data_IF_165192472509
#
_entry.id   IF_165192472509
#
_cell.length_a   1.000
_cell.length_b   1.000
_cell.length_c   1.000
_cell.angle_alpha   90.00
_cell.angle_beta   90.00
_cell.angle_gamma   90.00
#
_symmetry.space_group_name_H-M   'P 1'
#
loop_
_entity.id
_entity.type
_entity.pdbx_description
1 polymer ?
#
# COMPACT_ATOMS: atom_id res chain seq x y z
N UNK A 1 18.12 12.87 -18.47
CA UNK A 1 17.61 13.68 -16.94
C UNK A 1 17.31 11.79 -16.57
N UNK A 2 17.68 11.54 -15.25
CA UNK A 2 17.16 9.71 -14.67
C UNK A 2 16.32 10.24 -13.96
N UNK A 3 15.56 8.96 -13.59
CA UNK A 3 14.24 8.97 -12.98
C UNK A 3 14.36 9.09 -11.48
N UNK A 4 13.54 9.83 -11.00
CA UNK A 4 13.86 9.89 -9.20
C UNK A 4 13.21 8.53 -8.56
N UNK A 5 13.90 7.69 -7.69
CA UNK A 5 13.94 6.23 -7.46
C UNK A 5 13.02 6.40 -6.12
N UNK A 6 13.72 7.83 -5.50
CA UNK A 6 12.99 7.71 -3.58
C UNK A 6 13.15 9.45 -3.98
N UNK A 7 11.79 9.89 -2.56
CA UNK A 7 11.40 11.11 -2.63
C UNK A 7 11.15 11.46 -0.91
N UNK A 8 12.54 11.69 -0.16
CA UNK A 8 12.17 12.33 0.94
C UNK A 8 11.91 13.46 1.42
N UNK A 9 11.30 13.92 2.60
CA UNK A 9 11.01 15.02 3.04
C UNK A 9 12.32 14.96 4.22
N UNK A 10 12.87 16.32 4.12
CA UNK A 10 14.24 16.72 5.02
C UNK A 10 13.18 17.29 6.33
N UNK A 11 14.04 17.36 7.60
CA UNK A 11 13.58 18.41 8.47
C UNK A 11 13.30 19.71 8.50
N UNK A 12 13.94 20.19 7.34
CA UNK A 12 13.46 21.70 6.55
C UNK A 12 12.21 21.41 5.98
N UNK A 13 11.72 20.51 5.89
CA UNK A 13 10.58 20.18 4.98
C UNK A 13 10.55 20.44 3.28
N UNK A 14 11.98 20.46 2.81
CA UNK A 14 12.31 20.28 1.62
C UNK A 14 12.52 18.75 1.25
N UNK A 15 12.21 18.66 -0.30
CA UNK A 15 11.85 16.93 -0.87
C UNK A 15 13.18 16.48 -1.42
N UNK A 16 13.69 16.11 -0.94
CA UNK A 16 14.83 15.55 -1.56
C UNK A 16 14.72 13.70 -2.20
N UNK A 17 14.57 14.14 -3.47
CA UNK A 17 14.78 12.82 -4.57
C UNK A 17 16.26 12.43 -4.84
N UNK A 18 16.03 10.95 -4.44
CA UNK A 18 17.39 10.26 -5.10
C UNK A 18 17.47 9.54 -7.09
N UNK A 19 18.00 10.04 -7.29
CA UNK A 19 18.00 9.54 -8.93
C UNK A 19 19.02 8.40 -9.10
N UNK A 20 18.84 7.31 -10.30
CA UNK A 20 19.24 5.84 -10.52
C UNK A 20 20.45 6.65 -10.79
N UNK A 21 21.74 7.63 -11.10
CA UNK A 21 22.10 7.92 -10.91
C UNK A 21 22.88 8.50 -9.98
N UNK A 22 22.57 7.95 -8.84
CA UNK A 22 22.75 8.32 -7.83
C UNK A 22 23.10 9.72 -7.32
N UNK A 23 22.23 10.47 -8.04
CA UNK A 23 22.18 12.00 -7.77
C UNK A 23 21.18 12.04 -6.88
N UNK A 24 21.33 13.55 -6.03
CA UNK A 24 20.02 14.30 -4.87
C UNK A 24 19.44 15.09 -5.83
N UNK A 25 18.20 15.23 -5.85
CA UNK A 25 17.61 16.68 -6.52
C UNK A 25 16.99 17.03 -5.86
N UNK A 26 16.96 18.72 -4.93
CA UNK A 26 15.87 19.39 -4.27
C UNK A 26 14.67 19.50 -4.84
N UNK A 27 13.91 19.66 -3.58
CA UNK A 27 12.44 20.65 -4.38
C UNK A 27 11.82 21.28 -3.32
N UNK A 28 11.42 22.37 -3.37
CA UNK A 28 11.13 23.12 -2.27
C UNK A 28 9.83 22.82 -2.04
N UNK A 29 8.68 21.89 -2.83
CA UNK A 29 7.50 21.37 -2.60
C UNK A 29 7.19 20.48 -3.80
N UNK A 30 6.61 19.98 -3.54
CA UNK A 30 5.74 18.24 -4.55
C UNK A 30 5.38 18.81 -5.49
N UNK A 31 4.94 20.23 -5.81
CA UNK A 31 4.70 21.00 -7.32
C UNK A 31 5.63 21.02 -8.30
N UNK A 32 6.93 21.15 -7.75
CA UNK A 32 7.84 21.33 -8.63
C UNK A 32 8.27 19.59 -8.91
N UNK A 33 8.10 18.94 -7.99
CA UNK A 33 8.60 17.52 -8.12
C UNK A 33 7.59 16.66 -9.09
N UNK A 34 6.40 17.24 -9.13
CA UNK A 34 5.58 16.89 -10.20
C UNK A 34 5.59 17.30 -11.18
N UNK A 35 5.94 18.25 -11.57
CA UNK A 35 6.60 19.13 -12.94
C UNK A 35 7.69 18.32 -13.35
N UNK A 36 8.62 18.33 -12.50
CA UNK A 36 9.82 17.97 -12.80
C UNK A 36 10.01 16.18 -13.04
N UNK A 37 8.99 15.38 -12.73
CA UNK A 37 8.49 13.63 -13.35
C UNK A 37 7.73 14.34 -14.26
N UNK A 38 7.01 15.00 -14.78
CA UNK A 38 6.12 15.28 -16.06
C UNK A 38 7.01 15.66 -17.31
N UNK A 39 7.87 16.67 -17.13
CA UNK A 39 8.82 16.76 -18.12
C UNK A 39 9.95 15.46 -18.71
N UNK A 40 10.13 14.57 -17.26
CA UNK A 40 10.63 13.60 -18.11
C UNK A 40 9.55 12.11 -18.63
N UNK A 41 9.07 12.00 -19.75
CA UNK A 41 8.37 11.41 -20.25
C UNK A 41 7.93 10.18 -19.99
N UNK A 42 9.20 9.02 -19.61
CA UNK A 42 9.18 7.56 -19.02
C UNK A 42 8.74 7.20 -17.57
N UNK A 43 9.08 8.71 -16.77
CA UNK A 43 9.51 8.18 -15.25
C UNK A 43 7.88 7.93 -14.57
N UNK A 44 7.85 6.97 -13.78
CA UNK A 44 6.66 6.50 -12.54
C UNK A 44 7.15 7.76 -11.85
N UNK A 45 5.99 8.07 -11.22
CA UNK A 45 5.98 9.04 -9.79
C UNK A 45 5.82 7.83 -8.82
N UNK A 46 7.25 8.39 -7.88
CA UNK A 46 7.40 7.61 -6.83
C UNK A 46 6.56 8.00 -5.49
N UNK A 47 6.15 7.70 -4.52
CA UNK A 47 5.60 8.00 -3.27
C UNK A 47 6.31 8.70 -2.74
N UNK A 48 5.80 9.93 -2.11
CA UNK A 48 6.44 10.69 -1.00
C UNK A 48 6.50 10.05 0.20
N UNK A 49 7.71 10.03 0.84
CA UNK A 49 7.85 9.40 2.29
C UNK A 49 8.20 11.14 3.28
N UNK A 50 7.25 10.52 4.22
CA UNK A 50 7.85 11.97 5.17
C UNK A 50 8.15 11.54 6.30
N UNK A 51 8.62 11.88 7.37
CA UNK A 51 8.45 11.46 8.98
C UNK A 51 7.33 11.76 9.55
N UNK A 52 7.32 10.86 10.49
CA UNK A 52 5.61 11.01 10.73
C UNK A 52 4.15 10.30 10.12
N UNK A 53 4.33 10.24 8.79
CA UNK A 53 3.26 9.65 8.34
C UNK A 53 3.40 8.07 8.54
N UNK A 54 2.47 7.52 8.89
CA UNK A 54 2.27 5.82 9.40
C UNK A 54 2.50 5.17 7.92
N UNK A 55 3.72 5.69 6.54
CA UNK A 55 4.23 5.12 5.71
C UNK A 55 5.38 5.17 5.98
N UNK A 56 6.08 3.34 5.87
CA UNK A 56 7.65 3.26 5.86
C UNK A 56 8.10 3.86 4.21
N UNK A 57 9.53 3.76 4.18
CA UNK A 57 10.10 3.54 2.87
C UNK A 57 9.62 3.03 2.11
N UNK A 58 8.81 1.62 1.88
CA UNK A 58 8.40 0.57 1.24
C UNK A 58 7.03 1.10 1.10
N UNK A 59 6.61 1.78 1.57
CA UNK A 59 5.00 2.71 1.55
C UNK A 59 4.01 1.86 1.60
N UNK A 60 4.46 0.50 2.53
CA UNK A 60 3.44 0.14 3.18
C UNK A 60 3.40 0.83 4.45
N UNK A 61 1.70 0.88 4.45
CA UNK A 61 1.17 1.54 5.86
C UNK A 61 1.34 0.37 7.34
N UNK A 62 2.44 1.62 8.28
CA UNK A 62 2.42 0.76 9.56
C UNK A 62 1.27 0.62 10.27
N UNK A 63 1.41 -0.91 10.71
CA UNK A 63 -0.29 -0.92 11.31
C UNK A 63 -0.05 -0.75 12.91
N UNK A 64 -0.36 0.07 13.12
CA UNK A 64 -0.29 0.27 14.43
C UNK A 64 -2.47 -0.09 14.79
N UNK A 65 -2.17 -1.15 15.92
CA UNK A 65 -3.21 -1.46 16.82
C UNK A 65 -4.05 -0.47 16.85
N UNK A 66 -5.25 -1.00 16.79
CA UNK A 66 -6.37 -0.25 17.24
C UNK A 66 -6.40 0.29 18.77
N UNK A 67 -5.56 -0.82 19.61
CA UNK A 67 -5.49 -1.00 21.11
C UNK A 67 -4.34 -1.36 21.23
N UNK A 68 -3.08 -1.03 21.57
CA UNK A 68 -1.98 -1.20 21.62
C UNK A 68 -1.80 -2.66 22.91
N UNK A 69 -2.74 -2.26 23.94
CA UNK A 69 -2.62 -2.45 25.21
C UNK A 69 -3.10 -4.13 24.99
N UNK A 70 -4.58 -4.04 24.79
CA UNK A 70 -5.10 -5.01 24.45
C UNK A 70 -4.30 -6.15 23.36
N UNK A 71 -3.72 -5.51 22.57
CA UNK A 71 -3.18 -6.73 21.27
C UNK A 71 -2.19 -7.01 21.84
N UNK A 72 -1.12 -6.20 22.76
CA UNK A 72 -0.08 -7.12 23.46
C UNK A 72 0.03 -7.91 24.28
N UNK A 73 -1.84 -8.36 24.81
CA UNK A 73 -2.06 -9.78 25.60
C UNK A 73 -1.89 -10.90 24.88
N UNK A 74 -1.91 -10.89 23.14
CA UNK A 74 -2.10 -11.66 22.18
C UNK A 74 -0.76 -11.81 21.65
N UNK A 75 0.42 -10.73 21.98
CA UNK A 75 1.43 -11.18 21.27
C UNK A 75 2.30 -11.98 22.03
N UNK A 76 2.87 -13.05 21.95
CA UNK A 76 3.76 -13.83 22.06
C UNK A 76 5.39 -13.22 22.24
N UNK A 77 5.88 -12.54 21.82
CA UNK A 77 6.76 -11.34 22.27
C UNK A 77 6.35 -10.14 23.22
N UNK A 78 5.76 -10.40 23.36
CA UNK A 78 5.03 -9.41 24.82
C UNK A 78 5.07 -9.76 26.09
N UNK A 79 6.01 -8.81 26.62
CA UNK A 79 5.66 -9.51 28.30
C UNK A 79 4.48 -9.44 29.15
N UNK A 80 3.41 -8.90 28.34
CA UNK A 80 1.98 -8.65 29.18
C UNK A 80 1.32 -10.18 28.67
N UNK A 81 2.20 -11.07 27.57
CA UNK A 81 1.62 -11.95 26.71
C UNK A 81 0.98 -12.44 27.92
N UNK A 82 -0.75 -13.26 27.62
CA UNK A 82 -1.20 -13.84 28.84
C UNK A 82 -2.08 -15.19 27.88
N UNK A 83 -0.79 -15.82 27.06
CA UNK A 83 -1.03 -17.37 26.98
C UNK A 83 -1.94 -17.92 25.66
N UNK A 84 -1.98 -18.85 25.60
CA UNK A 84 -3.11 -19.33 24.83
C UNK A 84 -4.65 -18.93 25.22
N UNK A 85 -4.90 -19.05 27.00
CA UNK A 85 -5.74 -18.96 27.56
C UNK A 85 -6.92 -17.41 27.47
N UNK A 86 -5.91 -16.21 27.13
CA UNK A 86 -6.51 -14.98 26.08
C UNK A 86 -7.08 -15.34 24.85
N UNK A 87 -6.85 -15.89 23.96
CA UNK A 87 -7.01 -16.36 22.55
C UNK A 87 -8.39 -17.44 22.71
N UNK A 88 -8.26 -18.21 23.54
CA UNK A 88 -9.35 -19.02 23.54
C UNK A 88 -10.63 -17.83 24.47
N UNK A 89 -10.31 -17.15 25.47
CA UNK A 89 -11.70 -16.42 25.79
C UNK A 89 -11.83 -15.36 25.17
N UNK A 90 -10.93 -15.01 24.61
CA UNK A 90 -11.48 -13.66 22.78
C UNK A 90 -12.20 -14.75 22.10
N UNK A 91 -12.37 -15.62 21.64
CA UNK A 91 -13.07 -16.43 20.64
C UNK A 91 -14.63 -16.67 21.64
N UNK A 92 -13.92 -17.30 22.70
CA UNK A 92 -15.51 -17.45 23.44
C UNK A 92 -16.33 -16.06 23.50
N UNK A 93 -15.70 -15.31 23.62
CA UNK A 93 -16.49 -13.87 23.72
C UNK A 93 -16.64 -13.79 22.51
N UNK A 94 -16.67 -14.41 20.96
CA UNK A 94 -16.93 -13.62 19.56
C UNK A 94 -15.87 -12.51 19.54
N UNK A 95 -15.07 -12.18 20.08
CA UNK A 95 -14.06 -10.93 19.60
C UNK A 95 -13.79 -11.44 17.96
N UNK A 96 -13.09 -13.21 18.12
CA UNK A 96 -12.60 -13.03 16.87
C UNK A 96 -13.15 -14.37 16.40
N UNK A 97 -13.60 -14.73 14.96
CA UNK A 97 -13.63 -15.25 14.45
C UNK A 97 -13.32 -16.37 13.61
N UNK A 98 -13.36 -17.74 14.02
CA UNK A 98 -12.65 -18.87 13.28
C UNK A 98 -12.43 -19.01 12.22
N UNK A 99 -13.68 -18.52 11.51
CA UNK A 99 -13.58 -18.54 9.65
C UNK A 99 -13.79 -17.35 9.33
N UNK A 100 -13.27 -15.90 9.93
CA UNK A 100 -13.69 -14.34 9.33
C UNK A 100 -12.92 -14.73 7.96
N UNK A 101 -11.48 -15.72 7.01
CA UNK A 101 -11.22 -15.42 6.03
C UNK A 101 -12.32 -15.99 5.08
N UNK A 102 -13.13 -17.43 5.47
CA UNK A 102 -13.79 -17.98 4.47
C UNK A 102 -14.78 -17.39 4.16
N UNK A 103 -15.40 -16.40 5.20
CA UNK A 103 -16.88 -15.31 5.00
C UNK A 103 -16.58 -13.85 4.20
N UNK A 104 -15.34 -13.79 4.68
CA UNK A 104 -14.51 -12.36 3.62
C UNK A 104 -14.49 -12.95 1.93
N UNK A 105 -13.86 -13.54 2.19
CA UNK A 105 -13.47 -14.47 0.02
C UNK A 105 -15.13 -14.70 -0.05
N UNK A 106 -15.52 -15.65 0.51
CA UNK A 106 -17.30 -15.57 -0.06
C UNK A 106 -18.07 -14.21 -0.58
N UNK A 107 -17.58 -13.15 0.42
CA UNK A 107 -18.37 -11.31 0.43
C UNK A 107 -17.25 -10.78 -1.00
N UNK A 108 -16.41 -10.90 -0.98
CA UNK A 108 -15.49 -10.63 -2.16
C UNK A 108 -15.93 -10.74 -3.69
N UNK A 109 -16.31 -12.62 -3.25
CA UNK A 109 -16.64 -13.02 -4.50
C UNK A 109 -17.88 -12.62 -5.50
N UNK A 110 -18.81 -12.70 -4.38
CA UNK A 110 -20.54 -12.16 -4.79
C UNK A 110 -20.26 -10.88 -4.87
N UNK A 111 -19.37 -9.53 -4.69
CA UNK A 111 -19.35 -8.41 -4.83
C UNK A 111 -18.64 -8.27 -5.74
N UNK A 112 -17.77 -8.93 -6.66
CA UNK A 112 -17.00 -8.89 -7.86
C UNK A 112 -18.15 -8.76 -8.82
N UNK A 113 -18.61 -7.15 -9.52
CA UNK A 113 -19.06 -7.04 -11.25
C UNK A 113 -18.85 -7.97 -11.87
N UNK A 114 -19.94 -8.84 -12.44
CA UNK A 114 -19.40 -9.75 -13.79
C UNK A 114 -18.92 -8.95 -14.75
N UNK A 115 -17.77 -10.03 -15.03
CA UNK A 115 -16.77 -9.54 -16.07
C UNK A 115 -18.00 -8.86 -17.52
N UNK A 116 -17.40 -7.68 -17.57
CA UNK A 116 -18.65 -6.96 -18.36
C UNK A 116 -18.20 -7.92 -20.21
N UNK A 117 -19.03 -8.54 -20.93
CA UNK A 117 -18.99 -9.78 -22.13
C UNK A 117 -18.05 -9.02 -22.41
N UNK A 118 -17.11 -9.89 -22.92
CA UNK A 118 -16.16 -9.46 -23.90
C UNK A 118 -16.64 -9.18 -25.47
N UNK A 119 -16.93 -7.84 -25.79
CA UNK A 119 -17.25 -7.21 -27.15
C UNK A 119 -16.64 -8.44 -28.31
N UNK A 120 -17.10 -9.30 -28.83
CA UNK A 120 -16.43 -10.48 -30.15
C UNK A 120 -16.41 -9.45 -30.98
N UNK A 121 -14.67 -9.02 -31.36
CA UNK A 121 -14.48 -8.85 -32.47
C UNK A 121 -15.06 -9.27 -33.71
N UNK A 122 -15.41 -8.20 -34.86
CA UNK A 122 -16.66 -8.67 -35.87
C UNK A 122 -15.23 -9.69 -36.81
N UNK A 123 -15.80 -10.48 -37.09
CA UNK A 123 -15.29 -11.33 -38.16
C UNK A 123 -15.00 -10.05 -39.57
N UNK A 124 -13.60 -9.83 -39.58
CA UNK A 124 -13.06 -9.51 -41.35
C UNK A 124 -13.35 -10.15 -42.23
N UNK A 125 -14.26 -9.82 -43.48
CA UNK A 125 -14.05 -10.74 -44.20
C UNK A 125 -12.65 -10.03 -45.16
N UNK A 126 -11.71 -10.52 -45.52
CA UNK A 126 -10.78 -10.58 -46.64
C UNK A 126 -10.94 -11.19 -47.67
N UNK A 127 -11.45 -10.08 -48.59
CA UNK A 127 -11.96 -10.30 -50.01
C UNK A 127 -10.92 -9.62 -50.83
N UNK A 128 -10.41 -11.31 -51.72
CA UNK A 128 -8.87 -11.77 -52.44
C UNK A 128 -9.68 -10.88 -53.99
N UNK A 129 -9.01 -9.99 -54.20
CA UNK A 129 -9.09 -9.75 -55.69
C UNK A 129 -8.10 -10.03 -56.28
#
# INVERSE_FOLDING_TARGET
MSCVTSLNQAEDKTWVGRTEDRRTVTFDNLKQYKAYVQSIDKCQPVQAWSPGQNTTETGFKEFTPRDSLNQAKYDAMSVTWQGTDSSDAAIARGEYSLDTAADTRKQLREQKPAPVAAVQPAPTSCVVQ
#
